data_IF_858457775500
#
_entry.id   IF_858457775500
#
_cell.length_a   1.000
_cell.length_b   1.000
_cell.length_c   1.000
_cell.angle_alpha   90.00
_cell.angle_beta   90.00
_cell.angle_gamma   90.00
#
_symmetry.space_group_name_H-M   'P 1'
#
loop_
_entity.id
_entity.type
_entity.pdbx_description
1 polymer ?
#
# COMPACT_ATOMS: atom_id res chain seq x y z
N UNK A 1 12.99 0.73 19.84
CA UNK A 1 12.75 1.69 21.13
C UNK A 1 11.84 2.75 20.90
N UNK A 2 12.15 3.74 20.49
CA UNK A 2 11.47 4.78 19.88
C UNK A 2 10.10 4.98 19.96
N UNK A 3 9.53 3.69 19.22
CA UNK A 3 8.10 3.93 18.89
C UNK A 3 7.06 3.15 20.18
N UNK A 4 7.95 2.41 20.63
CA UNK A 4 7.72 1.73 21.99
C UNK A 4 7.46 2.50 23.37
N UNK A 5 8.66 3.42 23.49
CA UNK A 5 8.85 4.34 24.51
C UNK A 5 7.80 5.66 24.58
N UNK A 6 7.94 6.01 23.33
CA UNK A 6 6.69 6.96 22.84
C UNK A 6 5.07 6.71 23.37
N UNK A 7 5.15 5.53 23.46
CA UNK A 7 3.69 4.38 23.76
C UNK A 7 2.60 4.46 22.11
N UNK A 8 3.18 4.80 21.18
CA UNK A 8 2.72 4.85 19.54
C UNK A 8 2.42 3.02 19.85
N UNK A 9 3.64 2.30 20.15
CA UNK A 9 3.44 0.67 19.94
C UNK A 9 3.04 -0.02 20.84
N UNK A 10 3.15 -1.49 21.53
CA UNK A 10 2.56 -2.07 22.62
C UNK A 10 3.12 -3.70 21.78
N UNK A 11 4.20 -4.22 22.23
CA UNK A 11 4.17 -5.57 22.20
C UNK A 11 4.38 -6.62 23.42
N UNK A 12 4.03 -8.10 23.23
CA UNK A 12 5.14 -8.41 24.39
C UNK A 12 5.95 -9.35 23.68
N UNK A 13 7.20 -9.45 24.54
CA UNK A 13 8.72 -9.81 24.50
C UNK A 13 9.21 -9.32 24.23
N UNK A 14 10.96 -9.54 24.32
CA UNK A 14 12.50 -9.01 24.22
C UNK A 14 12.74 -8.53 22.47
N UNK A 15 12.03 -9.36 21.84
CA UNK A 15 12.16 -9.51 20.32
C UNK A 15 11.18 -9.59 19.41
N UNK A 16 10.74 -9.08 18.83
CA UNK A 16 9.83 -9.23 17.69
C UNK A 16 10.71 -9.18 16.32
N UNK A 17 11.01 -10.31 15.67
CA UNK A 17 11.76 -10.57 14.39
C UNK A 17 11.24 -9.15 13.29
N UNK A 18 12.07 -9.49 12.19
CA UNK A 18 12.32 -8.51 11.20
C UNK A 18 11.03 -8.94 10.48
N UNK A 19 9.92 -7.71 10.14
CA UNK A 19 8.28 -8.06 9.12
C UNK A 19 9.34 -8.35 7.94
N UNK A 20 8.59 -9.15 7.59
CA UNK A 20 8.92 -9.62 6.20
C UNK A 20 7.72 -9.24 5.09
N UNK A 21 6.81 -8.39 5.23
CA UNK A 21 6.16 -7.59 4.79
C UNK A 21 5.71 -6.40 5.44
N UNK A 22 4.99 -5.55 4.28
CA UNK A 22 4.20 -4.75 4.31
C UNK A 22 3.20 -4.62 4.17
N UNK A 23 1.98 -3.42 4.61
CA UNK A 23 0.85 -3.02 4.11
C UNK A 23 0.68 -1.50 4.68
N UNK A 24 0.44 -0.84 3.76
CA UNK A 24 0.85 0.70 3.97
C UNK A 24 -0.63 1.32 3.53
N UNK A 25 -1.57 1.59 4.30
CA UNK A 25 -2.96 1.96 4.57
C UNK A 25 -2.95 3.56 4.55
N UNK A 26 -3.13 3.86 3.29
CA UNK A 26 -3.38 5.24 3.01
C UNK A 26 -5.01 6.08 3.12
N UNK A 27 -5.03 7.44 2.67
CA UNK A 27 -6.39 8.01 2.44
C UNK A 27 -6.48 7.38 1.42
N UNK A 28 -7.97 7.83 1.04
CA UNK A 28 -8.98 8.43 -0.47
C UNK A 28 -7.62 9.49 -1.54
N UNK A 29 -8.85 10.17 -1.98
CA UNK A 29 -8.27 11.23 -2.71
C UNK A 29 -7.79 12.56 -1.78
N UNK A 30 -6.77 13.14 -2.05
CA UNK A 30 -5.90 14.56 -2.03
C UNK A 30 -6.67 15.26 -2.64
N UNK A 31 -6.58 16.82 -1.98
CA UNK A 31 -7.14 17.90 -2.54
C UNK A 31 -6.10 18.65 -3.16
N UNK A 32 -6.42 20.00 -3.95
CA UNK A 32 -5.05 20.58 -4.34
C UNK A 32 -3.90 20.92 -3.49
N UNK A 33 -4.15 21.23 -2.51
CA UNK A 33 -3.06 21.81 -1.36
C UNK A 33 -2.92 20.58 -0.44
N UNK A 34 -2.62 19.45 -1.38
CA UNK A 34 -1.56 18.45 -0.40
C UNK A 34 -0.31 18.44 -0.84
N UNK A 35 0.04 19.00 -1.96
CA UNK A 35 1.31 19.54 -2.03
C UNK A 35 2.32 17.73 -2.05
N UNK A 36 3.37 17.75 -1.54
CA UNK A 36 3.79 16.34 -1.77
C UNK A 36 3.65 15.14 -0.79
N UNK A 37 2.37 15.03 -0.35
CA UNK A 37 1.42 14.17 0.76
C UNK A 37 1.76 12.72 -0.24
N UNK A 38 1.02 12.98 -1.08
CA UNK A 38 0.71 11.24 -2.03
C UNK A 38 2.01 10.81 -2.51
N UNK A 39 2.69 11.81 -2.55
CA UNK A 39 4.20 11.43 -3.34
C UNK A 39 5.24 10.82 -2.62
N UNK A 40 5.20 11.07 -1.11
CA UNK A 40 5.71 10.88 -0.14
C UNK A 40 5.22 9.56 0.63
N UNK A 41 4.05 9.17 0.57
CA UNK A 41 3.46 7.82 1.26
C UNK A 41 3.93 6.88 0.05
N UNK A 42 4.01 7.18 -1.37
CA UNK A 42 4.31 6.34 -2.25
C UNK A 42 5.86 5.82 -2.21
N UNK A 43 6.50 6.69 -1.73
CA UNK A 43 7.92 6.83 -1.98
C UNK A 43 8.75 5.87 -0.59
N UNK A 44 7.92 6.25 0.39
CA UNK A 44 7.64 5.40 1.66
C UNK A 44 7.43 3.82 1.13
N UNK A 45 6.29 3.68 0.78
CA UNK A 45 5.65 2.41 0.31
C UNK A 45 7.02 1.64 -0.57
N UNK A 46 6.94 2.44 -1.80
CA UNK A 46 8.32 1.63 -2.52
C UNK A 46 9.41 1.38 -1.64
N UNK A 47 10.19 2.52 -0.94
CA UNK A 47 11.37 1.93 -0.09
C UNK A 47 11.02 0.85 0.72
N UNK A 48 10.19 0.21 0.85
CA UNK A 48 9.49 -0.95 1.88
C UNK A 48 10.08 -2.02 1.28
N UNK A 49 9.72 -2.03 -0.13
CA UNK A 49 9.65 -3.48 -0.93
C UNK A 49 11.08 -3.94 -0.99
N UNK A 50 11.73 -3.81 -1.55
CA UNK A 50 13.35 -4.11 -1.07
C UNK A 50 13.72 -4.70 0.14
N UNK A 51 13.15 -4.55 0.89
CA UNK A 51 13.67 -4.84 2.38
C UNK A 51 12.83 -6.02 3.10
N UNK A 52 11.89 -6.85 2.13
CA UNK A 52 10.84 -7.78 2.57
C UNK A 52 10.45 -8.54 1.58
N UNK A 53 9.79 -9.46 1.52
CA UNK A 53 8.88 -10.39 0.41
C UNK A 53 7.75 -9.82 -0.48
N UNK A 54 7.23 -8.48 0.08
CA UNK A 54 6.44 -7.84 -0.37
C UNK A 54 5.72 -6.72 0.47
N UNK A 55 5.32 -5.66 -0.71
CA UNK A 55 4.63 -4.28 -0.34
C UNK A 55 3.25 -3.74 -0.88
N UNK A 56 2.17 -3.91 -0.40
CA UNK A 56 0.91 -3.16 -0.78
C UNK A 56 0.92 -2.07 -0.34
N UNK A 57 0.47 -1.21 -0.80
CA UNK A 57 0.03 -0.12 -1.15
C UNK A 57 -1.45 0.32 -1.28
N UNK A 58 -2.29 0.43 -0.21
CA UNK A 58 -3.83 0.71 0.06
C UNK A 58 -4.53 1.51 0.22
N UNK A 59 -5.00 2.59 -1.06
CA UNK A 59 -5.90 3.47 0.09
C UNK A 59 -7.28 3.33 -0.28
N UNK A 60 -8.29 4.25 -0.24
CA UNK A 60 -9.31 4.32 -0.15
C UNK A 60 -9.85 5.12 -0.93
N UNK A 61 -11.32 4.86 -1.63
CA UNK A 61 -11.68 5.30 -2.77
C UNK A 61 -11.15 6.93 -3.14
N UNK A 62 -11.07 7.21 -4.38
CA UNK A 62 -10.14 8.07 -4.99
C UNK A 62 -8.95 8.05 -4.64
N UNK A 63 -8.29 7.50 -4.46
CA UNK A 63 -6.61 7.26 -4.07
C UNK A 63 -5.98 7.16 -4.94
N UNK A 64 -6.44 6.61 -6.03
CA UNK A 64 -6.20 6.35 -7.85
C UNK A 64 -5.92 7.74 -8.30
N UNK A 65 -6.23 8.56 -7.77
CA UNK A 65 -6.39 9.74 -8.65
C UNK A 65 -5.35 11.17 -8.10
N UNK A 66 -5.35 11.90 -9.48
CA UNK A 66 -4.42 13.57 -8.83
C UNK A 66 -3.10 12.95 -8.03
N UNK A 67 -2.61 13.48 -6.98
CA UNK A 67 -1.59 13.96 -6.10
C UNK A 67 -1.57 12.55 -5.41
N UNK A 68 -2.69 11.71 -4.91
CA UNK A 68 -2.89 10.75 -3.97
C UNK A 68 -1.89 9.56 -4.16
N UNK A 69 -1.90 8.84 -2.89
CA UNK A 69 -0.35 7.98 -2.97
C UNK A 69 -0.65 7.10 -3.82
N UNK A 70 -1.70 6.52 -4.17
CA UNK A 70 -2.01 4.81 -5.34
C UNK A 70 -1.77 5.84 -6.89
N UNK A 71 -2.30 6.61 -7.38
CA UNK A 71 -2.31 7.63 -8.39
C UNK A 71 -0.90 7.75 -8.67
N UNK A 72 -0.10 8.39 -7.64
CA UNK A 72 1.29 8.29 -7.83
C UNK A 72 2.31 6.71 -8.12
N UNK A 73 2.31 6.19 -7.19
CA UNK A 73 3.15 5.03 -7.48
C UNK A 73 2.47 4.31 -8.84
N UNK A 74 1.26 4.17 -9.11
CA UNK A 74 1.15 3.64 -10.75
C UNK A 74 1.58 4.87 -11.64
N UNK A 75 1.75 5.83 -11.63
CA UNK A 75 1.74 6.94 -12.26
C UNK A 75 3.57 6.44 -12.67
N UNK A 76 4.62 6.23 -11.93
CA UNK A 76 6.31 6.04 -11.59
C UNK A 76 6.28 4.41 -12.20
N UNK A 77 7.03 4.13 -13.19
CA UNK A 77 6.96 2.67 -13.53
C UNK A 77 7.97 2.17 -12.48
N UNK A 78 9.07 3.05 -11.52
CA UNK A 78 9.67 2.35 -10.86
C UNK A 78 8.96 1.87 -9.21
N UNK A 79 8.11 2.48 -9.08
CA UNK A 79 7.52 2.22 -7.91
C UNK A 79 6.41 1.24 -8.28
N UNK A 80 5.64 1.41 -9.51
CA UNK A 80 4.42 0.26 -10.17
C UNK A 80 4.85 -0.96 -10.08
N UNK A 81 6.50 -1.06 -10.47
CA UNK A 81 6.93 -2.45 -10.84
C UNK A 81 7.23 -2.86 -9.25
N UNK A 82 7.30 -2.17 -8.27
CA UNK A 82 7.74 -2.50 -6.55
C UNK A 82 6.74 -2.64 -5.66
N UNK A 83 5.38 -1.98 -5.76
CA UNK A 83 4.56 -2.38 -4.68
C UNK A 83 3.01 -2.94 -5.65
N UNK A 84 2.49 -3.40 -4.69
CA UNK A 84 0.83 -4.07 -5.43
C UNK A 84 0.72 -3.10 -4.75
N UNK A 85 -0.77 -2.36 -5.62
CA UNK A 85 -2.03 -0.84 -5.13
C UNK A 85 -3.22 -1.73 -4.98
N UNK A 86 -3.92 -1.39 -3.85
CA UNK A 86 -5.16 -1.46 -4.27
C UNK A 86 -6.21 -0.34 -3.62
N UNK A 87 -6.88 0.10 -4.53
CA UNK A 87 -7.63 2.07 -4.37
C UNK A 87 -8.89 1.79 -3.56
N UNK A 88 -9.47 0.63 -3.22
CA UNK A 88 -10.70 0.80 -2.33
C UNK A 88 -10.91 -0.52 -1.55
N UNK A 89 -9.78 -0.10 -0.35
CA UNK A 89 -9.41 -0.45 0.84
C UNK A 89 -11.01 -0.64 1.76
N UNK A 90 -11.57 0.80 1.50
CA UNK A 90 -12.56 0.68 2.35
C UNK A 90 -14.19 0.26 1.91
N UNK A 91 -14.21 -1.27 1.09
CA UNK A 91 -15.20 -1.69 0.86
C UNK A 91 -14.43 -3.36 1.11
N UNK A 92 -15.05 -4.05 1.21
CA UNK A 92 -14.98 -5.43 1.81
C UNK A 92 -13.65 -6.18 0.83
N UNK A 93 -14.84 -6.56 -0.50
CA UNK A 93 -13.21 -6.66 -1.72
C UNK A 93 -12.46 -6.49 -1.59
N UNK A 94 -12.17 -5.04 -1.50
CA UNK A 94 -10.54 -3.95 -1.44
C UNK A 94 -9.30 -4.53 -0.09
N UNK A 95 -10.65 -5.38 0.87
CA UNK A 95 -9.78 -5.81 2.22
C UNK A 95 -9.22 -7.13 1.88
N UNK A 96 -10.04 -7.94 1.12
CA UNK A 96 -9.71 -9.18 0.90
C UNK A 96 -8.65 -9.38 -0.04
N UNK A 97 -8.74 -8.47 -0.99
CA UNK A 97 -7.85 -8.20 -2.40
C UNK A 97 -6.58 -7.66 -1.75
N UNK A 98 -6.32 -6.58 -0.56
CA UNK A 98 -5.11 -6.16 0.23
C UNK A 98 -4.39 -7.42 0.47
N UNK A 99 -5.08 -8.46 1.24
CA UNK A 99 -4.53 -9.90 1.97
C UNK A 99 -3.84 -10.42 0.97
N UNK A 100 -5.03 -10.92 -0.70
CA UNK A 100 -4.32 -12.26 -1.07
C UNK A 100 -3.30 -10.79 -2.20
N UNK A 101 -3.18 -10.07 -2.38
CA UNK A 101 -2.18 -9.36 -3.21
C UNK A 101 -1.08 -9.56 -2.27
N UNK A 102 -1.00 -9.05 -0.71
CA UNK A 102 0.23 -9.60 -0.29
C UNK A 102 0.86 -10.80 -0.34
N UNK A 103 -0.38 -12.11 -0.10
CA UNK A 103 0.16 -13.27 -0.34
C UNK A 103 0.64 -13.82 -1.30
N UNK A 104 0.25 -13.21 -2.24
CA UNK A 104 0.76 -13.32 -3.93
C UNK A 104 2.50 -13.08 -3.79
N UNK A 105 2.55 -11.84 -3.69
CA UNK A 105 4.02 -11.20 -2.94
C UNK A 105 4.77 -12.04 -2.61
N UNK A 106 4.14 -12.69 -1.40
CA UNK A 106 5.10 -13.95 -0.36
C UNK A 106 5.45 -15.15 -1.07
N UNK A 107 4.45 -15.47 -1.77
CA UNK A 107 4.38 -16.57 -2.99
C UNK A 107 5.39 -16.24 -4.07
N UNK A 108 6.15 -15.12 -4.29
CA UNK A 108 6.97 -14.65 -6.02
C UNK A 108 5.84 -14.39 -6.57
N UNK A 109 5.08 -13.53 -6.46
CA UNK A 109 4.10 -13.36 -7.18
C UNK A 109 4.24 -11.51 -7.94
N UNK A 110 4.38 -10.88 -8.98
CA UNK A 110 4.69 -10.17 -9.32
C UNK A 110 3.95 -9.22 -8.74
N UNK A 111 3.90 -7.56 -8.63
CA UNK A 111 3.26 -6.62 -7.99
C UNK A 111 2.28 -6.11 -9.16
N UNK A 112 1.12 -6.22 -8.56
CA UNK A 112 -0.36 -5.78 -8.99
C UNK A 112 -1.07 -4.74 -8.71
N UNK A 113 -1.54 -4.07 -9.85
CA UNK A 113 -2.84 -2.87 -9.64
C UNK A 113 -4.36 -3.13 -9.59
N UNK A 114 -4.83 -3.09 -8.54
CA UNK A 114 -6.17 -3.85 -8.19
C UNK A 114 -7.01 -2.59 -7.79
N UNK A 115 -8.58 -2.57 -7.96
CA UNK A 115 -9.49 -1.60 -7.20
C UNK A 115 -9.98 -1.00 -8.83
N UNK A 116 -11.12 -0.09 -9.10
CA UNK A 116 -11.69 0.67 -9.62
C UNK A 116 -11.01 1.76 -10.24
N UNK A 117 -10.14 2.47 -9.83
CA UNK A 117 -9.67 3.81 -10.38
C UNK A 117 -8.59 3.47 -10.87
N UNK A 118 -7.91 4.45 -11.99
CA UNK A 118 -6.96 4.57 -12.91
C UNK A 118 -5.94 3.79 -12.66
N UNK A 119 -5.73 3.14 -13.56
CA UNK A 119 -4.63 2.41 -13.61
C UNK A 119 -4.35 1.22 -12.84
N UNK A 120 -5.96 0.84 -12.75
CA UNK A 120 -6.16 -0.53 -12.17
C UNK A 120 -5.99 -1.70 -13.40
N UNK A 121 -5.18 -2.72 -13.30
CA UNK A 121 -5.56 -3.84 -14.49
C UNK A 121 -6.10 -4.68 -13.89
N UNK A 122 -7.08 -5.00 -12.72
CA UNK A 122 -7.85 -6.32 -12.55
C UNK A 122 -8.86 -5.24 -11.42
N UNK A 123 -10.28 -5.31 -11.75
CA UNK A 123 -10.85 -5.09 -10.58
C UNK A 123 -10.66 -6.23 -9.18
N UNK A 124 -10.69 -5.66 -7.84
CA UNK A 124 -10.88 -6.84 -6.98
C UNK A 124 -12.08 -7.49 -6.91
N UNK A 125 -11.57 -8.38 -5.83
CA UNK A 125 -12.68 -9.89 -5.87
C UNK A 125 -14.01 -9.31 -6.00
N UNK A 126 -14.82 -10.15 -6.75
CA UNK A 126 -16.03 -9.76 -6.94
C UNK A 126 -16.67 -9.94 -5.44
N UNK A 127 -17.99 -9.31 -5.17
CA UNK A 127 -18.68 -9.88 -3.53
C UNK A 127 -19.32 -10.50 -4.16
#
# INVERSE_FOLDING_TARGET
AALRDTGFLTYEGDRIGAANTAVVVTGGALGDNAGNQGSTVARFAAALAPHGLGTVLAGRDGSATGTSAVAVARADAGMADAVSTVDDIGVESGRITTVLALQSLINGGRPGKFGIGPGSSSVTIPQ
#
